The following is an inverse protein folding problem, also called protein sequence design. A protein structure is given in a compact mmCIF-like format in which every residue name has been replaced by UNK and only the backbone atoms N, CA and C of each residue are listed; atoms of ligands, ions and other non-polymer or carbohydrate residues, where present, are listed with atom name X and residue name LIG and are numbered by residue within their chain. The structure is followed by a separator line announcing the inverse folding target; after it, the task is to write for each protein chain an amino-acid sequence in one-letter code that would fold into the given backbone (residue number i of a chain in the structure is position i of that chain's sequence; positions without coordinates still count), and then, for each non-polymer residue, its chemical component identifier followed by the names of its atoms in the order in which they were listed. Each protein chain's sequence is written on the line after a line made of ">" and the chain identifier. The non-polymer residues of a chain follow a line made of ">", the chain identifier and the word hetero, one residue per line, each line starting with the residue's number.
data_IF_815606551530
#
_entry.id   IF_815606551530
#
_cell.length_a   1.000
_cell.length_b   1.000
_cell.length_c   1.000
_cell.angle_alpha   90.00
_cell.angle_beta   90.00
_cell.angle_gamma   90.00
#
_symmetry.space_group_name_H-M   'P 1'
#
loop_
_entity.id
_entity.type
_entity.pdbx_description
1 polymer ?
#
# COMPACT_ATOMS: atom_id res chain seq x y z
N UNK A 1 12.44 22.84 57.93
CA UNK A 1 13.35 22.96 57.19
C UNK A 1 13.30 21.67 56.32
N UNK A 2 13.13 20.49 57.01
CA UNK A 2 13.07 19.03 56.72
C UNK A 2 11.64 18.90 56.37
N UNK A 3 10.56 18.78 56.52
CA UNK A 3 9.32 18.94 55.76
C UNK A 3 9.69 19.84 54.20
N UNK A 4 10.15 20.52 54.36
CA UNK A 4 9.76 21.50 52.70
C UNK A 4 10.97 20.67 51.81
N UNK A 5 12.16 19.81 52.54
CA UNK A 5 12.57 19.52 51.19
C UNK A 5 11.67 17.92 50.82
N UNK A 6 11.40 16.89 51.61
CA UNK A 6 9.90 16.26 51.41
C UNK A 6 8.98 16.34 50.21
N UNK A 7 8.40 17.49 51.01
CA UNK A 7 7.60 17.92 49.76
C UNK A 7 8.00 18.47 48.25
N UNK A 8 9.34 18.92 48.22
CA UNK A 8 10.03 19.14 47.11
C UNK A 8 10.52 18.17 46.73
N UNK A 9 10.86 17.09 47.22
CA UNK A 9 11.06 15.18 46.33
C UNK A 9 10.08 14.99 45.89
N UNK A 10 8.95 14.81 47.01
CA UNK A 10 7.71 14.46 46.24
C UNK A 10 7.12 15.08 44.96
N UNK A 11 7.51 15.93 44.55
CA UNK A 11 7.21 17.02 43.11
C UNK A 11 8.10 16.56 42.50
N UNK A 12 9.05 15.88 42.53
CA UNK A 12 9.79 15.37 41.31
C UNK A 12 9.94 14.55 41.00
N UNK A 13 8.95 13.50 41.25
CA UNK A 13 8.79 11.94 41.34
C UNK A 13 7.86 12.07 39.79
N UNK A 14 7.40 12.96 39.63
CA UNK A 14 6.53 12.54 38.67
C UNK A 14 6.40 12.89 37.30
N UNK A 15 7.56 12.94 36.66
CA UNK A 15 8.40 13.12 34.84
C UNK A 15 9.02 11.74 35.16
N UNK A 16 8.26 10.56 35.45
CA UNK A 16 8.57 9.26 34.38
C UNK A 16 7.73 8.45 33.79
N UNK A 17 6.96 9.56 33.35
CA UNK A 17 5.98 8.89 32.03
C UNK A 17 6.75 8.48 30.99
N UNK A 18 6.68 6.91 30.93
CA UNK A 18 6.86 6.19 29.91
C UNK A 18 6.03 7.11 28.55
N UNK A 19 6.76 7.18 27.83
CA UNK A 19 6.45 7.72 26.77
C UNK A 19 6.04 7.02 25.89
N UNK A 20 4.68 6.70 25.33
CA UNK A 20 4.31 5.06 24.64
C UNK A 20 5.17 4.75 23.11
N UNK A 21 5.60 3.39 22.97
CA UNK A 21 6.88 3.17 22.17
C UNK A 21 6.05 2.95 20.72
N UNK A 22 6.81 3.89 19.76
CA UNK A 22 6.40 3.92 18.17
C UNK A 22 6.44 2.42 17.96
N UNK A 23 5.76 1.84 17.23
CA UNK A 23 5.23 0.96 16.20
C UNK A 23 5.10 1.01 14.83
N UNK A 24 6.42 0.17 14.10
CA UNK A 24 6.14 0.66 12.86
C UNK A 24 5.54 -0.32 11.74
N UNK A 25 5.05 -0.11 10.43
CA UNK A 25 4.62 -1.06 9.64
C UNK A 25 4.97 -1.14 8.26
N UNK A 26 4.98 -2.07 7.72
CA UNK A 26 4.91 -2.20 6.21
C UNK A 26 4.06 -3.30 5.39
N UNK A 27 3.53 -2.92 4.86
CA UNK A 27 2.69 -3.69 3.78
C UNK A 27 3.46 -5.02 3.27
N UNK A 28 2.89 -5.82 3.23
CA UNK A 28 3.77 -7.19 1.83
C UNK A 28 2.83 -7.70 1.35
N UNK A 29 3.57 -8.51 0.33
CA UNK A 29 2.78 -9.17 -0.81
C UNK A 29 1.71 -10.35 0.35
N UNK A 30 1.01 -10.76 -0.78
CA UNK A 30 -0.01 -11.59 -0.55
C UNK A 30 -0.83 -12.54 -1.14
N UNK A 31 -0.11 -12.19 -2.62
CA UNK A 31 -0.60 -12.82 -4.09
C UNK A 31 0.21 -14.64 -3.84
N UNK A 32 -0.89 -15.79 -4.33
CA UNK A 32 0.16 -16.84 -4.56
C UNK A 32 0.82 -16.62 -5.28
N UNK A 33 2.02 -17.66 -5.20
CA UNK A 33 2.63 -17.77 -6.78
C UNK A 33 2.04 -18.95 -7.30
N UNK A 34 1.75 -18.57 -9.24
CA UNK A 34 0.78 -19.02 -9.92
C UNK A 34 2.00 -19.29 -11.08
N UNK A 35 1.89 -20.61 -12.20
CA UNK A 35 2.53 -21.17 -12.94
C UNK A 35 2.72 -19.74 -14.29
N UNK A 36 4.11 -19.46 -14.93
CA UNK A 36 3.94 -18.59 -15.80
C UNK A 36 2.56 -18.61 -16.94
N UNK A 37 1.96 -17.03 -16.96
CA UNK A 37 1.15 -17.27 -17.86
C UNK A 37 1.31 -16.49 -19.01
N UNK A 38 2.96 -15.51 -19.37
CA UNK A 38 3.96 -15.23 -20.16
C UNK A 38 4.96 -15.55 -20.17
N UNK A 39 5.84 -16.53 -20.90
CA UNK A 39 7.57 -16.17 -20.75
C UNK A 39 7.90 -14.62 -21.00
N UNK A 40 8.78 -14.48 -20.32
CA UNK A 40 9.39 -13.01 -20.91
C UNK A 40 8.65 -11.52 -20.79
N UNK A 41 7.80 -11.61 -20.45
CA UNK A 41 6.79 -10.24 -20.08
C UNK A 41 7.47 -9.61 -19.08
N UNK A 42 7.75 -8.31 -19.64
CA UNK A 42 8.61 -7.34 -18.65
C UNK A 42 7.12 -6.31 -18.39
N UNK A 43 6.96 -5.85 -16.99
CA UNK A 43 5.98 -5.20 -16.95
C UNK A 43 6.29 -4.08 -15.52
N UNK A 44 6.26 -2.90 -15.99
CA UNK A 44 6.38 -1.29 -15.13
C UNK A 44 5.28 -0.94 -14.35
N UNK A 45 5.66 -1.16 -12.92
CA UNK A 45 4.60 -0.72 -12.16
C UNK A 45 4.43 0.69 -11.45
N UNK A 46 4.23 1.50 -12.13
CA UNK A 46 4.17 2.90 -11.59
C UNK A 46 4.11 3.63 -12.27
N UNK A 47 3.94 5.38 -12.44
CA UNK A 47 3.94 6.00 -11.07
C UNK A 47 2.83 5.47 -9.81
N UNK A 48 2.71 5.37 -9.14
CA UNK A 48 1.67 5.54 -8.12
C UNK A 48 1.47 6.85 -7.14
N UNK A 49 0.65 7.51 -7.59
CA UNK A 49 0.13 8.62 -6.74
C UNK A 49 -1.15 8.24 -5.81
N UNK A 50 -1.04 9.01 -4.78
CA UNK A 50 -1.53 8.66 -3.09
C UNK A 50 -2.43 10.02 -3.25
N UNK A 51 -3.72 10.39 -2.68
CA UNK A 51 -3.89 11.42 -1.89
C UNK A 51 -3.43 11.72 -0.80
N UNK A 52 -3.03 13.23 -0.98
CA UNK A 52 -2.54 13.79 -0.08
C UNK A 52 -2.17 13.29 1.62
N UNK A 53 -3.27 13.23 1.74
CA UNK A 53 -3.55 12.22 3.59
C UNK A 53 -2.90 11.29 3.72
N UNK A 54 -2.99 10.22 2.64
CA UNK A 54 -1.97 9.11 2.57
C UNK A 54 -0.50 9.06 2.45
N UNK A 55 0.01 10.36 2.18
CA UNK A 55 1.34 10.41 1.83
C UNK A 55 1.78 11.13 2.90
N UNK A 56 1.57 10.53 3.94
CA UNK A 56 2.42 10.52 5.12
C UNK A 56 2.90 9.30 6.36
N UNK A 57 3.54 9.96 7.40
CA UNK A 57 4.13 8.34 8.27
C UNK A 57 3.16 8.19 8.72
N UNK A 58 1.81 8.40 9.47
CA UNK A 58 1.32 8.01 10.07
C UNK A 58 0.25 7.47 9.56
N UNK A 59 -0.27 6.07 10.38
CA UNK A 59 -1.55 5.28 9.59
C UNK A 59 -2.34 6.06 10.01
N UNK A 60 -3.81 6.33 9.13
CA UNK A 60 -4.78 6.71 9.10
C UNK A 60 -5.73 6.14 9.14
N UNK A 61 -6.78 6.61 9.67
CA UNK A 61 -8.17 5.82 9.53
C UNK A 61 -9.52 7.10 9.89
N UNK A 62 -10.57 6.69 8.69
CA UNK A 62 -11.38 6.85 8.95
C UNK A 62 -12.75 6.95 10.17
N UNK A 63 -12.88 7.48 10.78
CA UNK A 63 -14.20 8.20 11.58
C UNK A 63 -15.24 8.14 11.39
N UNK A 64 -15.40 8.97 10.11
CA UNK A 64 -16.41 9.53 9.51
C UNK A 64 -16.07 9.75 7.57
N UNK A 65 -17.57 9.92 7.00
CA UNK A 65 -17.00 10.48 5.63
C UNK A 65 -16.59 11.57 5.73
N UNK A 66 -16.54 12.28 6.78
CA UNK A 66 -15.32 13.71 6.65
C UNK A 66 -14.27 13.86 7.44
N UNK A 67 -14.00 13.00 8.24
CA UNK A 67 -13.27 12.87 9.20
C UNK A 67 -12.10 11.58 9.85
N UNK A 68 -10.65 12.01 9.48
CA UNK A 68 -9.15 11.48 9.64
C UNK A 68 -8.96 11.03 10.74
N UNK A 69 -8.18 10.39 11.37
CA UNK A 69 -8.14 10.34 12.54
C UNK A 69 -6.00 9.57 11.99
N UNK A 70 -5.77 10.55 12.80
CA UNK A 70 -4.10 9.73 12.51
C UNK A 70 -3.21 9.15 13.92
N UNK A 71 -2.72 8.11 13.45
CA UNK A 71 -1.91 7.67 14.84
C UNK A 71 -0.44 7.95 14.89
N UNK A 72 -0.03 8.73 16.09
CA UNK A 72 0.75 9.23 16.09
C UNK A 72 2.23 8.00 16.52
N UNK A 73 1.58 7.33 17.15
CA UNK A 73 2.32 6.38 17.47
C UNK A 73 2.48 4.58 17.05
N UNK A 74 1.83 4.50 15.90
CA UNK A 74 1.44 3.47 14.51
C UNK A 74 2.06 4.46 13.57
N UNK A 75 3.15 4.29 12.72
CA UNK A 75 3.69 4.73 11.53
C UNK A 75 3.97 3.69 10.46
N UNK A 76 3.88 4.58 9.16
CA UNK A 76 4.36 3.36 8.06
C UNK A 76 6.29 3.42 8.14
N UNK A 77 7.23 2.57 8.10
CA UNK A 77 7.89 2.24 8.20
C UNK A 77 8.43 2.80 6.86
N UNK A 78 8.76 4.11 6.58
CA UNK A 78 9.50 4.34 5.45
C UNK A 78 8.03 5.15 4.38
N UNK A 79 8.16 5.13 3.02
CA UNK A 79 7.40 5.69 2.30
C UNK A 79 6.48 4.78 1.71
N UNK A 80 5.14 5.41 2.37
CA UNK A 80 4.22 4.71 1.72
C UNK A 80 3.71 4.25 0.71
N UNK A 81 3.63 5.12 -0.42
CA UNK A 81 3.69 5.00 -1.53
C UNK A 81 4.94 3.91 -2.44
N UNK A 82 6.28 4.45 -2.00
CA UNK A 82 7.14 3.28 -2.23
C UNK A 82 7.05 1.87 -2.06
N UNK A 83 6.32 1.69 -0.87
CA UNK A 83 6.16 0.12 -0.29
C UNK A 83 4.58 -0.26 -0.79
N UNK A 84 3.73 0.49 -0.94
CA UNK A 84 2.55 0.23 -2.11
C UNK A 84 3.38 -0.54 -3.52
N UNK A 85 4.25 0.80 -3.61
CA UNK A 85 4.66 0.21 -5.48
C UNK A 85 5.37 -1.20 -5.26
N UNK A 86 6.02 -1.16 -4.74
CA UNK A 86 7.04 -2.99 -4.31
C UNK A 86 6.28 -3.66 -4.14
N UNK A 87 5.41 -3.64 -3.32
CA UNK A 87 4.29 -4.57 -3.05
C UNK A 87 2.98 -5.13 -3.89
N UNK A 88 2.69 -4.14 -4.56
CA UNK A 88 1.90 -4.21 -6.12
C UNK A 88 2.68 -5.12 -7.03
N UNK A 89 4.22 -4.53 -7.65
CA UNK A 89 5.18 -5.21 -8.22
C UNK A 89 5.32 -6.84 -8.03
N UNK A 90 5.85 -7.27 -6.24
CA UNK A 90 5.76 -8.82 -5.86
C UNK A 90 4.42 -9.10 -5.91
N UNK A 91 3.07 -9.11 -5.74
CA UNK A 91 2.15 -9.40 -5.80
C UNK A 91 1.74 -9.20 -7.31
N UNK A 92 2.43 -8.70 -8.71
CA UNK A 92 1.65 -9.05 -9.58
C UNK A 92 2.29 -9.97 -10.31
N UNK A 93 4.23 -10.29 -9.90
CA UNK A 93 5.06 -11.08 -10.75
C UNK A 93 4.77 -12.26 -9.55
N UNK A 94 3.86 -12.52 -8.77
CA UNK A 94 3.62 -13.75 -8.13
C UNK A 94 2.55 -14.24 -8.64
N UNK A 95 1.56 -13.50 -9.07
CA UNK A 95 0.14 -13.98 -9.83
C UNK A 95 0.67 -13.60 -11.65
N UNK A 96 1.17 -13.51 -12.33
CA UNK A 96 1.64 -13.53 -13.44
C UNK A 96 2.74 -14.44 -13.55
N UNK A 97 3.37 -15.25 -12.73
CA UNK A 97 4.72 -16.48 -12.64
C UNK A 97 5.25 -15.71 -12.95
N UNK A 98 6.07 -14.54 -13.38
CA UNK A 98 7.62 -13.88 -14.04
C UNK A 98 7.83 -12.58 -13.16
N UNK A 99 9.53 -13.25 -13.10
CA UNK A 99 10.48 -11.90 -12.52
C UNK A 99 10.33 -10.56 -13.05
N UNK A 100 10.41 -10.23 -14.19
CA UNK A 100 10.16 -9.24 -15.02
C UNK A 100 9.12 -7.91 -14.38
N UNK A 101 8.92 -8.09 -13.21
CA UNK A 101 7.97 -6.98 -13.06
C UNK A 101 8.36 -6.27 -11.86
N UNK A 102 8.67 -4.80 -12.58
CA UNK A 102 9.73 -3.62 -12.24
C UNK A 102 8.45 -2.74 -11.51
N UNK A 103 9.23 -2.50 -10.24
CA UNK A 103 8.50 -0.93 -9.69
C UNK A 103 9.46 0.32 -9.99
N UNK A 104 8.53 1.20 -9.95
CA UNK A 104 8.84 2.59 -10.31
C UNK A 104 9.80 3.22 -9.02
N UNK A 105 10.48 3.86 -9.72
CA UNK A 105 11.26 4.28 -10.80
C UNK A 105 12.38 3.26 -11.31
N UNK A 106 12.28 3.07 -12.76
CA UNK A 106 13.42 2.45 -13.38
C UNK A 106 13.83 3.38 -14.43
N UNK A 107 15.13 2.52 -15.13
CA UNK A 107 15.97 3.42 -16.26
C UNK A 107 15.28 3.58 -17.23
N UNK A 108 15.32 4.74 -18.44
CA UNK A 108 14.33 4.66 -19.58
C UNK A 108 14.81 3.96 -20.21
N UNK A 109 15.86 3.37 -20.19
CA UNK A 109 16.51 2.29 -21.32
C UNK A 109 15.71 0.95 -20.89
N UNK A 110 14.93 0.86 -19.72
CA UNK A 110 14.40 -0.20 -19.97
C UNK A 110 12.70 -0.44 -21.07
N UNK A 111 13.30 -1.31 -21.70
CA UNK A 111 12.42 -1.58 -22.83
C UNK A 111 11.39 -2.63 -22.25
N UNK A 112 9.86 -1.77 -21.44
CA UNK A 112 8.78 -2.34 -21.34
C UNK A 112 8.04 -2.83 -22.46
N UNK A 113 7.51 -3.93 -21.53
CA UNK A 113 6.07 -4.63 -22.87
C UNK A 113 4.85 -3.79 -22.61
N UNK A 114 4.84 -4.01 -20.97
CA UNK A 114 3.47 -2.99 -20.57
C UNK A 114 3.58 -2.23 -19.49
N UNK A 115 3.12 -1.45 -19.13
CA UNK A 115 2.81 -0.36 -17.67
C UNK A 115 1.65 -0.23 -16.99
N UNK A 116 1.57 -0.28 -15.69
CA UNK A 116 0.53 0.40 -14.85
C UNK A 116 0.89 1.20 -14.13
N UNK A 117 -0.18 2.34 -14.22
CA UNK A 117 0.14 3.76 -13.90
C UNK A 117 -1.64 3.58 -12.60
N UNK A 118 -1.14 3.83 -11.40
CA UNK A 118 -2.12 3.96 -10.34
C UNK A 118 -2.15 5.22 -9.72
N UNK A 119 -3.58 5.56 -9.32
CA UNK A 119 -3.83 6.62 -8.47
C UNK A 119 -4.94 6.34 -7.08
N UNK A 120 -4.71 6.38 -6.29
CA UNK A 120 -4.70 5.91 -5.25
C UNK A 120 -5.66 7.30 -4.51
N UNK A 121 -6.93 7.00 -4.46
CA UNK A 121 -8.23 8.50 -4.07
C UNK A 121 -8.37 7.86 -2.64
N UNK A 122 -8.40 6.19 -2.00
CA UNK A 122 -8.74 5.99 -0.93
C UNK A 122 -7.60 4.65 -0.72
N UNK A 123 -7.29 4.50 0.81
CA UNK A 123 -6.88 3.02 1.37
C UNK A 123 -6.78 3.79 2.89
N UNK A 124 -7.85 3.22 3.19
CA UNK A 124 -7.69 3.59 5.20
C UNK A 124 -8.48 2.50 5.41
N UNK A 125 -8.67 2.03 6.82
CA UNK A 125 -9.61 1.35 7.79
C UNK A 125 -11.22 2.53 8.07
N UNK A 126 -12.11 1.70 8.15
CA UNK A 126 -13.27 2.75 8.43
C UNK A 126 -13.83 1.92 9.78
N UNK A 127 -14.82 2.10 10.46
CA UNK A 127 -15.45 1.73 11.40
C UNK A 127 -15.81 0.06 11.02
N UNK A 128 -16.11 -0.52 12.25
CA UNK A 128 -16.22 -2.02 11.89
C UNK A 128 -15.17 -2.69 11.21
N UNK A 129 -13.60 -2.53 11.44
CA UNK A 129 -12.47 -2.90 10.95
C UNK A 129 -12.03 -3.68 9.18
N UNK A 130 -13.01 -2.28 8.73
CA UNK A 130 -13.14 -2.27 7.16
C UNK A 130 -11.90 -1.47 6.43
N UNK A 131 -11.29 -2.44 5.74
CA UNK A 131 -10.06 -1.75 5.02
C UNK A 131 -10.86 -1.01 3.55
N UNK A 132 -10.65 -0.45 3.23
CA UNK A 132 -11.14 0.64 1.60
C UNK A 132 -9.80 1.14 0.79
N UNK A 133 -9.46 0.45 -0.70
CA UNK A 133 -9.35 0.86 -1.36
C UNK A 133 -9.77 1.15 -2.44
N UNK A 134 -9.73 2.52 -2.54
CA UNK A 134 -10.46 3.45 -3.94
C UNK A 134 -9.22 3.45 -4.79
N UNK A 135 -8.78 3.07 -6.37
CA UNK A 135 -7.89 3.05 -7.04
C UNK A 135 -8.72 3.18 -8.64
N UNK A 136 -7.94 4.05 -9.09
CA UNK A 136 -8.37 4.31 -10.51
C UNK A 136 -6.65 3.86 -11.13
N UNK A 137 -6.74 3.04 -12.06
CA UNK A 137 -5.85 2.61 -12.83
C UNK A 137 -5.61 2.75 -14.10
N UNK A 138 -4.62 2.39 -15.07
CA UNK A 138 -4.35 2.33 -16.57
C UNK A 138 -3.19 1.45 -17.09
N UNK A 139 -3.57 0.68 -17.78
CA UNK A 139 -2.52 -0.55 -18.40
C UNK A 139 -2.17 0.16 -20.06
N UNK A 140 -1.22 0.43 -20.03
CA UNK A 140 -0.69 0.92 -21.36
C UNK A 140 0.55 -0.38 -21.59
N UNK A 141 0.39 -0.59 -23.20
CA UNK A 141 1.41 -1.26 -24.00
C UNK A 141 2.34 -0.25 -24.17
N UNK A 142 3.91 -0.61 -23.77
CA UNK A 142 4.48 0.79 -24.50
C UNK A 142 5.47 -0.14 -25.75
N UNK A 143 5.67 -1.50 -26.14
CA UNK A 143 5.84 -1.54 -27.36
C UNK A 143 5.00 -2.70 -28.44
N UNK A 144 4.71 -2.42 -29.80
CA UNK A 144 5.92 -1.23 -30.60
C UNK A 144 6.05 -0.14 -30.43
N UNK A 145 4.80 0.58 -30.11
CA UNK A 145 4.40 2.01 -29.72
C UNK A 145 3.58 2.18 -28.52
N UNK A 146 3.92 2.96 -27.49
CA UNK A 146 2.60 3.49 -26.73
C UNK A 146 1.16 3.67 -26.97
N UNK A 147 0.60 2.29 -25.93
CA UNK A 147 -0.89 3.00 -26.53
C UNK A 147 -1.24 2.62 -25.20
N UNK A 148 -2.34 3.34 -24.77
CA UNK A 148 -3.59 3.30 -23.53
C UNK A 148 -4.41 2.00 -24.30
N UNK A 149 -4.38 1.09 -23.21
CA UNK A 149 -5.15 0.15 -23.46
C UNK A 149 -6.26 -0.44 -22.51
N UNK A 150 -6.59 -0.08 -20.99
CA UNK A 150 -7.42 0.12 -20.70
C UNK A 150 -7.24 1.33 -19.33
N UNK A 151 -8.59 2.20 -18.84
CA UNK A 151 -8.58 2.92 -17.89
C UNK A 151 -9.86 2.34 -16.94
N UNK A 152 -10.04 1.75 -15.78
CA UNK A 152 -10.68 1.00 -15.21
C UNK A 152 -10.51 1.59 -13.46
N UNK A 153 -11.52 1.97 -12.36
CA UNK A 153 -11.62 2.06 -11.28
C UNK A 153 -12.07 0.77 -10.32
N UNK A 154 -11.31 0.41 -9.42
CA UNK A 154 -11.62 -0.69 -8.48
C UNK A 154 -11.74 -0.29 -7.07
N UNK A 155 -13.02 -0.43 -6.66
CA UNK A 155 -13.20 -0.21 -5.13
C UNK A 155 -13.31 -1.71 -4.62
N UNK A 156 -12.18 -1.99 -3.46
CA UNK A 156 -12.25 -3.44 -2.50
C UNK A 156 -12.14 -2.90 -1.35
N UNK A 157 -12.80 -3.60 -1.00
CA UNK A 157 -13.46 -3.64 0.91
C UNK A 157 -12.73 -5.27 1.08
N UNK A 158 -11.88 -4.67 2.12
CA UNK A 158 -11.24 -6.30 3.23
C UNK A 158 -11.17 -6.22 4.65
N UNK A 159 -11.73 -6.82 4.90
CA UNK A 159 -12.13 -6.75 7.12
C UNK A 159 -10.95 -7.35 7.22
N UNK A 160 -10.50 -6.74 8.40
CA UNK A 160 -8.70 -7.20 9.11
C UNK A 160 -10.29 -7.83 10.51
N UNK A 161 -9.40 -8.58 10.86
CA UNK A 161 -9.72 -9.74 12.01
C UNK A 161 -10.10 -9.20 13.06
N UNK A 162 -9.24 -8.19 13.73
CA UNK A 162 -10.09 -7.16 14.55
C UNK A 162 -9.33 -5.68 14.34
N UNK A 163 -9.61 -4.74 15.55
CA UNK A 163 -9.52 -3.48 15.51
C UNK A 163 -7.78 -3.49 15.47
N UNK A 164 -6.63 -4.35 15.70
CA UNK A 164 -5.11 -4.01 15.60
C UNK A 164 -5.37 -3.51 14.44
N UNK A 165 -3.48 -2.71 14.73
CA UNK A 165 -3.07 -2.15 13.90
C UNK A 165 -2.35 -2.91 12.56
N UNK A 166 -1.76 -4.02 13.21
CA UNK A 166 -1.28 -5.39 12.58
C UNK A 166 -2.53 -5.88 12.12
N UNK A 167 -3.87 -6.28 12.52
CA UNK A 167 -5.04 -7.10 11.77
C UNK A 167 -5.17 -5.67 10.58
N UNK A 168 -5.57 -4.62 10.63
CA UNK A 168 -5.29 -3.42 9.60
C UNK A 168 -4.68 -3.33 8.19
N UNK A 169 -2.92 -3.63 8.72
CA UNK A 169 -1.71 -3.42 7.76
C UNK A 169 -2.25 -4.57 7.09
N UNK A 170 -2.44 -5.81 7.65
CA UNK A 170 -2.70 -7.38 6.78
C UNK A 170 -3.71 -7.20 6.14
N UNK A 171 -4.91 -6.59 6.36
CA UNK A 171 -6.36 -6.61 5.30
C UNK A 171 -5.69 -5.28 4.51
N UNK A 172 -5.10 -4.16 4.43
CA UNK A 172 -4.81 -3.11 3.26
C UNK A 172 -3.98 -4.51 2.67
N UNK A 173 -2.38 -5.34 3.18
CA UNK A 173 -1.90 -6.08 2.13
C UNK A 173 -3.01 -6.83 1.64
N UNK A 174 -3.81 -7.31 1.90
CA UNK A 174 -4.64 -8.41 1.15
C UNK A 174 -5.47 -7.67 -0.28
N UNK A 175 -6.05 -6.35 0.84
CA UNK A 175 -6.64 -5.64 -0.50
C UNK A 175 -6.08 -4.72 -1.60
N UNK A 176 -4.52 -4.91 -1.30
CA UNK A 176 -3.64 -5.16 -2.38
C UNK A 176 -2.93 -5.81 -3.36
N UNK A 177 -2.90 -7.11 -2.77
CA UNK A 177 -3.39 -8.11 -3.77
C UNK A 177 -4.25 -8.59 -4.70
N UNK A 178 -6.12 -8.24 -3.98
CA UNK A 178 -7.25 -8.33 -4.64
C UNK A 178 -7.08 -7.33 -5.84
N UNK A 179 -6.31 -6.08 -5.97
CA UNK A 179 -5.98 -5.12 -6.64
C UNK A 179 -4.54 -5.55 -7.75
N UNK A 180 -4.19 -6.61 -7.81
CA UNK A 180 -3.26 -6.95 -8.48
C UNK A 180 -3.62 -8.03 -8.89
N UNK A 181 -4.59 -8.99 -8.98
CA UNK A 181 -5.53 -10.34 -9.10
C UNK A 181 -6.15 -9.51 -10.21
N UNK A 182 -6.82 -8.38 -9.99
CA UNK A 182 -7.38 -7.10 -11.01
C UNK A 182 -6.69 -6.65 -12.31
N UNK A 183 -5.41 -6.65 -11.66
CA UNK A 183 -4.75 -5.76 -13.15
C UNK A 183 -4.27 -6.79 -14.20
N UNK A 184 -3.44 -8.17 -13.66
CA UNK A 184 -2.84 -9.07 -13.50
C UNK A 184 -3.92 -10.12 -14.80
N UNK A 185 -5.09 -10.29 -14.52
CA UNK A 185 -6.21 -10.73 -15.66
C UNK A 185 -6.19 -9.33 -16.66
N UNK A 186 -6.15 -8.21 -16.19
CA UNK A 186 -6.24 -7.32 -17.32
C UNK A 186 -5.11 -7.54 -18.41
N UNK A 187 -4.12 -7.72 -18.14
CA UNK A 187 -2.46 -7.28 -18.43
C UNK A 187 -2.40 -9.00 -19.05
N UNK A 188 -2.99 -10.17 -18.60
CA UNK A 188 -3.18 -11.69 -19.36
C UNK A 188 -3.80 -11.48 -20.45
N UNK A 189 -4.99 -10.92 -20.38
CA UNK A 189 -5.86 -10.52 -21.30
C UNK A 189 -5.26 -9.65 -22.70
N UNK A 190 -4.40 -8.56 -22.33
CA UNK A 190 -4.05 -7.82 -23.38
C UNK A 190 -2.57 -8.85 -24.19
N UNK A 191 -2.13 -9.47 -23.29
CA UNK A 191 -1.11 -10.38 -23.69
C UNK A 191 -2.12 -11.63 -24.49
N UNK A 192 -2.43 -12.02 -24.53
CA UNK A 192 -3.17 -13.42 -25.40
C UNK A 192 -4.37 -12.21 -26.41
N UNK A 193 -4.23 -11.34 -26.88
CA UNK A 193 -4.86 -10.80 -28.02
C UNK A 193 -3.23 -10.15 -28.88
N UNK A 194 -2.27 -10.37 -28.62
CA UNK A 194 -1.18 -10.43 -29.19
C UNK A 194 -0.61 -10.89 -30.26
#
# INVERSE_FOLDING_TARGET
>A
MKTLLIVLMMLLGGCAMQSPSSQFYVLSARAPVSHPVASGLLLGVGPVNLADYLDRSQIVRRDSNVRLRMDEFNRWAGDHGKNITVVLAENLANILGVEGVIPYPWSSSLDLDYQVLLDISRFDAKAGNLVVLDAQWQLFRKRPREQLLQVKRSHIETRAADSSHDAQVEAQSQALAKLATIIAAAVASSAGND
#
